data_IF_016584473272
#
_entry.id   IF_016584473272
#
_cell.length_a   1.000
_cell.length_b   1.000
_cell.length_c   1.000
_cell.angle_alpha   90.00
_cell.angle_beta   90.00
_cell.angle_gamma   90.00
#
_symmetry.space_group_name_H-M   'P 1'
#
loop_
_entity.id
_entity.type
_entity.pdbx_description
1 polymer ?
#
# COMPACT_ATOMS: atom_id res chain seq x y z
N UNK A 1 -15.26 1.98 12.28
CA UNK A 1 -15.40 0.62 11.70
C UNK A 1 -14.51 -0.12 11.04
N UNK A 2 -14.30 0.99 9.91
CA UNK A 2 -13.67 0.56 8.92
C UNK A 2 -12.29 -0.32 8.95
N UNK A 3 -11.45 0.04 10.45
CA UNK A 3 -10.42 -0.83 10.91
C UNK A 3 -10.53 -2.39 11.26
N UNK A 4 -12.14 -2.50 11.77
CA UNK A 4 -12.40 -3.66 11.95
C UNK A 4 -12.75 -4.41 10.67
N UNK A 5 -13.37 -3.87 9.53
CA UNK A 5 -13.49 -4.82 8.51
C UNK A 5 -12.63 -4.82 7.37
N UNK A 6 -11.38 -4.20 7.59
CA UNK A 6 -10.22 -4.56 6.63
C UNK A 6 -9.04 -4.93 7.82
N UNK A 7 -9.42 -5.47 9.20
CA UNK A 7 -8.29 -6.42 9.97
C UNK A 7 -7.88 -7.59 9.28
N UNK A 8 -8.49 -8.77 9.10
CA UNK A 8 -8.55 -9.66 8.54
C UNK A 8 -7.46 -9.61 7.30
N UNK A 9 -7.80 -8.48 6.20
CA UNK A 9 -7.39 -8.64 4.72
C UNK A 9 -5.72 -7.72 5.37
N UNK A 10 -5.69 -7.04 5.98
CA UNK A 10 -4.37 -6.49 6.57
C UNK A 10 -3.43 -7.95 7.16
N UNK A 11 -3.96 -8.28 7.99
CA UNK A 11 -3.37 -9.73 8.49
C UNK A 11 -3.03 -10.52 7.50
N UNK A 12 -3.69 -11.07 6.64
CA UNK A 12 -3.62 -12.21 5.61
C UNK A 12 -2.39 -11.37 4.56
N UNK A 13 -2.22 -9.97 3.81
CA UNK A 13 -1.54 -8.95 3.49
C UNK A 13 -0.01 -9.09 4.18
N UNK A 14 -0.08 -9.07 5.67
CA UNK A 14 1.24 -8.97 5.97
C UNK A 14 1.90 -10.53 5.78
N UNK A 15 1.24 -11.70 6.38
CA UNK A 15 1.46 -12.93 6.03
C UNK A 15 2.09 -13.01 5.00
N UNK A 16 1.45 -12.71 3.95
CA UNK A 16 1.86 -13.05 2.38
C UNK A 16 3.25 -12.05 2.12
N UNK A 17 3.07 -11.03 2.79
CA UNK A 17 4.72 -10.04 2.95
C UNK A 17 5.55 -10.63 3.72
N UNK A 18 5.86 -11.49 4.76
CA UNK A 18 6.61 -12.38 5.19
C UNK A 18 6.97 -13.64 4.65
N UNK A 19 5.69 -14.06 4.11
CA UNK A 19 6.23 -15.55 3.03
C UNK A 19 7.27 -14.83 1.39
N UNK A 20 7.09 -13.57 1.10
CA UNK A 20 7.70 -13.27 0.06
C UNK A 20 9.38 -12.72 0.80
N UNK A 21 9.17 -12.03 1.71
CA UNK A 21 10.46 -11.62 2.39
C UNK A 21 11.28 -12.87 2.73
N UNK A 22 10.36 -14.18 3.47
CA UNK A 22 11.61 -15.09 3.28
C UNK A 22 12.17 -15.76 2.40
N UNK A 23 11.33 -15.69 1.11
CA UNK A 23 11.79 -16.45 -0.41
C UNK A 23 12.60 -15.52 -0.78
N UNK A 24 13.00 -14.28 -0.92
CA UNK A 24 13.14 -13.47 -2.05
C UNK A 24 14.51 -12.90 -1.04
N UNK A 25 14.31 -12.54 0.21
CA UNK A 25 15.26 -12.03 0.70
C UNK A 25 15.32 -10.68 0.74
N UNK A 26 16.77 -9.72 1.05
CA UNK A 26 16.80 -8.51 0.66
C UNK A 26 17.48 -8.48 -0.65
N UNK A 27 17.31 -6.70 -1.05
CA UNK A 27 18.22 -6.25 -2.50
C UNK A 27 18.05 -6.37 -3.48
N UNK A 28 16.71 -6.73 -3.42
CA UNK A 28 16.39 -6.65 -5.53
C UNK A 28 15.35 -5.08 -5.25
N UNK A 29 15.49 -4.72 -6.92
CA UNK A 29 14.87 -3.49 -6.32
C UNK A 29 13.69 -3.65 -6.39
N UNK A 30 12.99 -2.65 -5.58
CA UNK A 30 10.97 -2.75 -5.63
C UNK A 30 10.39 -3.13 -6.61
N UNK A 31 10.56 -3.38 -7.90
CA UNK A 31 9.81 -3.91 -9.20
C UNK A 31 9.72 -5.27 -8.83
N UNK A 32 10.60 -6.12 -8.33
CA UNK A 32 10.92 -7.31 -7.97
C UNK A 32 9.54 -7.72 -6.80
N UNK A 33 9.79 -7.08 -6.01
CA UNK A 33 9.21 -7.54 -4.63
C UNK A 33 7.68 -7.14 -4.97
N UNK A 34 7.41 -6.10 -5.87
CA UNK A 34 5.76 -5.11 -6.34
C UNK A 34 4.85 -6.47 -7.03
N UNK A 35 6.13 -7.60 -8.17
CA UNK A 35 5.77 -8.61 -9.02
C UNK A 35 5.42 -9.58 -7.84
N UNK A 36 6.48 -10.20 -7.04
CA UNK A 36 6.06 -11.00 -6.19
C UNK A 36 4.91 -10.85 -5.24
N UNK A 37 4.52 -9.85 -4.62
CA UNK A 37 3.05 -9.82 -4.10
C UNK A 37 2.01 -9.33 -4.94
N UNK A 38 2.46 -9.12 -6.04
CA UNK A 38 1.09 -9.20 -6.60
C UNK A 38 0.65 -10.27 -7.18
N UNK A 39 1.44 -11.14 -7.27
CA UNK A 39 1.42 -12.97 -8.06
C UNK A 39 1.10 -13.58 -7.02
N UNK A 40 1.54 -13.68 -5.67
CA UNK A 40 1.20 -14.08 -4.60
C UNK A 40 -0.49 -13.97 -3.86
N UNK A 41 -0.61 -12.68 -3.98
CA UNK A 41 -2.00 -12.08 -3.31
C UNK A 41 -3.22 -12.93 -4.96
N UNK A 42 -2.46 -12.42 -6.01
CA UNK A 42 -3.53 -13.33 -7.24
C UNK A 42 -3.58 -14.83 -7.35
N UNK A 43 -2.75 -15.58 -6.84
CA UNK A 43 -2.70 -16.74 -6.68
C UNK A 43 -3.75 -17.40 -5.86
N UNK A 44 -3.95 -16.71 -4.46
CA UNK A 44 -4.58 -16.81 -3.17
C UNK A 44 -6.17 -16.23 -3.50
N UNK A 45 -6.41 -15.90 -4.79
CA UNK A 45 -7.79 -15.46 -5.46
C UNK A 45 -8.04 -13.79 -4.65
N UNK A 46 -6.82 -13.18 -4.20
CA UNK A 46 -7.85 -11.41 -4.31
C UNK A 46 -7.24 -11.03 -5.41
N UNK A 47 -8.51 -9.69 -5.18
CA UNK A 47 -8.48 -8.78 -6.46
C UNK A 47 -7.18 -7.65 -5.75
N UNK A 48 -6.29 -7.91 -7.79
CA UNK A 48 -5.30 -6.81 -7.16
C UNK A 48 -5.21 -6.00 -8.38
N UNK A 49 -4.70 -4.51 -8.41
CA UNK A 49 -4.35 -3.70 -8.84
C UNK A 49 -2.98 -3.04 -8.99
N UNK A 50 -2.76 -3.14 -9.87
CA UNK A 50 -0.64 -2.72 -9.87
C UNK A 50 -1.28 -1.52 -10.59
N UNK A 51 -0.04 -0.33 -9.90
CA UNK A 51 0.41 0.60 -10.38
C UNK A 51 -1.32 1.66 -10.29
N UNK A 52 -1.92 1.70 -9.38
CA UNK A 52 -3.21 2.23 -9.71
C UNK A 52 -3.06 3.78 -9.38
N UNK A 53 -3.86 4.24 -10.27
CA UNK A 53 -3.61 6.04 -10.64
C UNK A 53 -4.59 6.56 -9.18
N UNK A 54 -4.22 7.40 -8.96
CA UNK A 54 -4.57 8.15 -7.36
C UNK A 54 -4.24 9.73 -8.48
N UNK A 55 -5.11 10.65 -8.81
CA UNK A 55 -5.34 11.83 -9.31
C UNK A 55 -6.09 12.70 -7.68
N UNK A 56 -4.86 13.59 -7.52
CA UNK A 56 -5.16 14.63 -6.25
C UNK A 56 -5.87 16.15 -7.49
N UNK A 57 -6.79 16.35 -6.59
CA UNK A 57 -7.79 17.74 -6.84
C UNK A 57 -7.49 18.49 -5.84
N UNK A 58 -7.41 20.10 -6.55
CA UNK A 58 -7.63 21.10 -5.69
C UNK A 58 -8.25 21.97 -6.04
N UNK A 59 -9.87 22.39 -5.70
CA UNK A 59 -10.83 22.95 -6.44
C UNK A 59 -11.71 22.99 -7.13
N UNK A 60 -11.68 21.53 -7.64
CA UNK A 60 -11.81 21.01 -8.67
C UNK A 60 -10.82 20.88 -9.93
N UNK A 61 -10.17 21.26 -9.55
CA UNK A 61 -8.75 21.17 -10.83
C UNK A 61 -7.55 20.16 -10.32
N UNK A 62 -7.46 19.07 -11.76
CA UNK A 62 -6.39 18.22 -10.70
C UNK A 62 -5.09 18.95 -11.04
N UNK A 63 -4.39 18.90 -9.72
CA UNK A 63 -3.04 19.51 -9.75
C UNK A 63 -2.08 18.13 -9.14
N UNK A 64 -2.31 17.17 -9.03
CA UNK A 64 -1.55 15.88 -8.84
C UNK A 64 -1.45 14.27 -9.47
N UNK A 65 -1.18 13.70 -10.32
CA UNK A 65 -1.29 12.62 -10.72
C UNK A 65 0.19 11.16 -10.50
N UNK A 66 -1.00 10.12 -9.71
CA UNK A 66 0.53 9.49 -8.82
C UNK A 66 0.11 8.07 -9.34
N UNK A 67 0.43 7.04 -8.67
CA UNK A 67 0.14 5.43 -8.89
C UNK A 67 0.60 4.94 -7.61
N UNK A 68 -0.38 4.33 -6.79
CA UNK A 68 -0.13 3.59 -5.79
C UNK A 68 0.44 1.92 -6.25
N UNK A 69 1.50 2.06 -5.83
CA UNK A 69 2.19 0.04 -6.28
C UNK A 69 1.18 -0.79 -6.48
N UNK A 70 0.53 -1.58 -5.34
CA UNK A 70 -0.84 -2.24 -5.60
C UNK A 70 -1.96 -1.69 -4.76
N UNK A 71 -3.45 -1.99 -5.00
CA UNK A 71 -4.39 -1.77 -4.42
C UNK A 71 -5.00 -3.37 -4.17
N UNK A 72 -5.51 -3.23 -3.18
CA UNK A 72 -5.64 -5.29 -2.91
C UNK A 72 -7.59 -4.78 -2.71
N UNK A 73 -8.21 -5.66 -3.42
CA UNK A 73 -9.83 -5.52 -2.66
C UNK A 73 -10.33 -4.36 -3.17
N UNK A 74 -10.26 -3.30 -3.46
CA UNK A 74 -10.33 -2.16 -3.62
C UNK A 74 -10.38 -1.40 -2.24
N UNK A 75 -9.69 -1.87 -1.24
CA UNK A 75 -9.83 -1.64 0.35
C UNK A 75 -8.91 -1.35 0.92
N UNK A 76 -7.22 -1.68 0.11
CA UNK A 76 -6.20 -1.25 0.98
C UNK A 76 -5.06 -1.01 0.13
N UNK A 77 -4.54 0.01 -0.13
CA UNK A 77 -3.15 0.41 -0.24
C UNK A 77 -1.75 -0.34 -0.13
N UNK A 78 -1.24 -0.58 -0.99
CA UNK A 78 -0.09 -0.96 -0.73
C UNK A 78 1.27 -0.11 -1.10
N UNK A 79 1.86 0.49 -0.55
CA UNK A 79 3.39 1.01 -0.71
C UNK A 79 4.05 -0.08 -0.58
N UNK A 80 5.01 -0.41 -1.64
CA UNK A 80 6.62 -0.77 -1.48
C UNK A 80 7.87 -0.37 -1.45
N UNK A 81 8.91 -0.73 -0.33
CA UNK A 81 10.08 -0.07 -0.21
C UNK A 81 11.14 -1.04 -0.39
N UNK A 82 12.46 -0.57 -0.86
CA UNK A 82 13.53 -1.69 -0.68
C UNK A 82 14.57 -0.98 0.05
N UNK A 83 14.29 -0.17 1.36
CA UNK A 83 15.43 0.95 1.73
C UNK A 83 16.02 0.06 2.50
N UNK A 84 16.93 0.63 3.66
CA UNK A 84 17.70 0.60 4.91
C UNK A 84 16.41 0.81 6.14
N UNK A 85 15.85 1.61 6.01
CA UNK A 85 14.59 1.63 6.92
C UNK A 85 13.45 2.64 6.56
N UNK A 86 12.49 2.87 6.62
CA UNK A 86 11.00 3.14 6.71
C UNK A 86 11.19 5.48 7.15
N UNK A 87 11.14 6.11 6.36
CA UNK A 87 11.70 7.38 6.29
C UNK A 87 9.70 7.93 6.63
N UNK A 88 10.28 9.60 7.38
CA UNK A 88 8.70 9.73 7.48
C UNK A 88 8.07 9.97 6.13
N UNK A 89 8.85 10.49 4.96
CA UNK A 89 8.21 10.86 4.29
C UNK A 89 7.28 9.60 3.26
N UNK A 90 7.80 8.27 3.41
CA UNK A 90 7.14 7.31 3.10
C UNK A 90 5.85 7.62 3.86
N UNK A 91 5.88 7.45 5.10
CA UNK A 91 4.78 7.48 6.10
C UNK A 91 3.45 8.51 5.34
N UNK A 92 4.38 9.79 5.09
CA UNK A 92 3.44 11.01 4.59
C UNK A 92 2.82 10.92 3.12
N UNK A 93 3.73 9.80 2.20
CA UNK A 93 2.83 9.69 1.05
C UNK A 93 1.99 8.60 0.79
N UNK A 94 2.05 7.98 1.49
CA UNK A 94 1.35 6.66 1.94
C UNK A 94 -0.36 7.54 2.05
N UNK A 95 -0.37 8.01 3.20
CA UNK A 95 -1.22 8.97 4.06
C UNK A 95 -1.62 10.03 3.00
N UNK A 96 -1.53 10.57 1.81
CA UNK A 96 -1.48 11.26 1.03
C UNK A 96 -2.87 10.74 0.04
N UNK A 97 -1.98 9.60 -0.50
CA UNK A 97 -2.83 8.69 -1.42
C UNK A 97 -3.87 8.55 -0.75
N UNK A 98 -3.74 7.85 1.14
CA UNK A 98 -5.42 7.63 1.67
C UNK A 98 -6.49 9.16 1.22
N UNK A 99 -6.22 10.11 1.57
CA UNK A 99 -6.58 11.02 1.52
C UNK A 99 -7.11 11.67 0.26
N UNK A 100 -6.06 11.40 -0.49
CA UNK A 100 -6.59 11.39 -2.49
C UNK A 100 -8.15 10.52 -2.62
N UNK A 101 -8.07 9.71 -2.31
CA UNK A 101 -8.64 8.19 -2.68
C UNK A 101 -10.01 7.75 -1.52
N UNK A 102 -10.80 7.03 -2.00
CA UNK A 102 -11.80 6.33 -0.67
C UNK A 102 -11.50 5.34 -0.04
N UNK A 103 -10.14 5.20 -0.14
CA UNK A 103 -9.45 4.08 0.26
C UNK A 103 -8.81 4.61 1.82
N UNK A 104 -9.67 4.19 2.84
CA UNK A 104 -9.39 4.40 4.17
C UNK A 104 -7.91 3.48 4.96
N UNK A 105 -7.12 2.62 4.33
CA UNK A 105 -6.49 1.88 5.02
C UNK A 105 -4.85 1.90 4.15
N UNK A 106 -3.93 2.08 4.52
CA UNK A 106 -2.74 1.66 3.74
C UNK A 106 -1.95 0.82 4.42
N UNK A 107 -0.60 0.20 3.76
CA UNK A 107 0.35 -0.74 4.47
C UNK A 107 1.34 -0.72 3.58
N UNK A 108 2.43 0.47 4.48
CA UNK A 108 4.08 0.62 3.93
C UNK A 108 5.10 -0.93 4.32
N UNK A 109 5.50 -1.48 3.13
CA UNK A 109 5.87 -2.78 3.68
C UNK A 109 7.51 -2.38 3.02
N UNK A 110 8.20 -2.72 3.68
CA UNK A 110 9.67 -2.63 3.56
C UNK A 110 10.65 -3.71 3.36
N UNK A 111 10.97 -4.08 2.19
CA UNK A 111 12.20 -5.34 1.80
C UNK A 111 13.61 -4.82 2.05
N UNK A 112 13.53 -4.18 3.37
CA UNK A 112 15.14 -3.99 3.78
C UNK A 112 15.52 -5.05 4.38
N UNK A 113 17.05 -4.83 5.13
CA UNK A 113 17.71 -6.27 5.81
C UNK A 113 17.05 -6.59 6.59
N UNK A 114 16.08 -5.73 7.29
CA UNK A 114 14.96 -6.80 7.97
C UNK A 114 13.74 -5.94 7.43
N UNK A 115 12.56 -7.07 7.53
CA UNK A 115 11.23 -6.77 7.54
C UNK A 115 10.76 -5.70 8.51
N UNK A 116 10.25 -4.29 8.06
CA UNK A 116 9.55 -3.22 8.44
C UNK A 116 8.12 -3.05 7.94
N UNK A 117 7.39 -2.36 8.87
CA UNK A 117 5.72 -2.31 7.67
C UNK A 117 5.60 -1.17 8.85
N UNK A 118 4.93 -0.64 8.00
CA UNK A 118 3.93 0.20 9.08
C UNK A 118 2.37 0.68 8.37
N UNK A 119 1.13 0.72 9.36
CA UNK A 119 -0.34 0.85 8.83
C UNK A 119 -1.04 2.17 9.16
N UNK A 120 -1.12 2.52 8.10
CA UNK A 120 -2.07 4.24 8.08
C UNK A 120 -3.69 3.83 8.01
N UNK A 121 -4.20 5.11 8.25
CA UNK A 121 -5.60 4.59 8.35
C UNK A 121 -6.34 6.26 8.30
N UNK A 122 -6.86 6.56 7.38
CA UNK A 122 -7.43 7.87 7.46
C UNK A 122 -8.85 7.72 7.08
N UNK A 123 -9.74 7.80 7.85
CA UNK A 123 -11.46 7.27 7.19
C UNK A 123 -11.71 8.42 6.65
N UNK A 124 -12.59 7.84 5.65
CA UNK A 124 -13.69 8.82 4.50
C UNK A 124 -13.87 9.72 4.92
N UNK A 125 -14.43 9.98 6.48
CA UNK A 125 -15.80 11.29 6.73
C UNK A 125 -14.62 12.07 7.43
N UNK A 126 -13.31 11.90 6.99
CA UNK A 126 -12.36 13.09 7.59
C UNK A 126 -11.51 13.85 6.17
N UNK A 127 -11.95 13.33 4.90
CA UNK A 127 -11.19 13.85 4.00
C UNK A 127 -11.98 15.01 3.17
N UNK A 128 -10.90 15.68 2.77
CA UNK A 128 -11.54 17.31 2.43
C UNK A 128 -11.29 17.40 0.82
N UNK A 129 -10.21 16.14 0.48
CA UNK A 129 -9.49 16.18 -1.02
C UNK A 129 -10.65 15.52 -2.20
N UNK A 130 -11.51 16.12 -3.33
CA UNK A 130 -12.17 15.74 -3.81
C UNK A 130 -11.88 16.39 -5.40
#
# INVERSE_FOLDING_TARGET
MGDLLHKNLSEIILKIYFEVYNELGYGFLEKVYQNAMYLELKSQGYKVEAQKQIKVYYKSQLVGDYFADLLVEDSIILELKACGCLLDEHKAQLLNYLKATDVEIGLLLNFGTTPEFKRSIYSNDRKKLK
#
